data_IF_915441477618
#
_entry.id   IF_915441477618
#
_cell.length_a   1.000
_cell.length_b   1.000
_cell.length_c   1.000
_cell.angle_alpha   90.00
_cell.angle_beta   90.00
_cell.angle_gamma   90.00
#
_symmetry.space_group_name_H-M   'P 1'
#
loop_
_entity.id
_entity.type
_entity.pdbx_description
1 polymer ?
#
# COMPACT_ATOMS: atom_id res chain seq x y z
N UNK A 1 10.94 6.42 -55.50
CA UNK A 1 11.46 7.55 -54.45
C UNK A 1 10.62 7.79 -53.97
N UNK A 2 11.09 8.29 -52.55
CA UNK A 2 10.57 8.47 -50.99
C UNK A 2 9.27 7.62 -50.33
N UNK A 3 9.80 7.42 -49.28
CA UNK A 3 10.73 7.49 -48.23
C UNK A 3 9.78 7.77 -46.61
N UNK A 4 10.14 6.72 -45.93
CA UNK A 4 9.56 6.43 -44.57
C UNK A 4 8.44 6.75 -43.94
N UNK A 5 7.82 6.22 -43.12
CA UNK A 5 8.21 6.55 -41.42
C UNK A 5 7.12 5.03 -40.75
N UNK A 6 8.29 4.30 -39.89
CA UNK A 6 7.52 3.01 -38.93
C UNK A 6 7.81 3.62 -37.98
N UNK A 7 6.17 4.38 -37.46
CA UNK A 7 6.10 4.67 -36.31
C UNK A 7 6.11 3.81 -34.98
N UNK A 8 7.69 3.55 -34.53
CA UNK A 8 7.36 2.64 -33.48
C UNK A 8 7.29 3.50 -32.31
N UNK A 9 5.97 3.11 -32.08
CA UNK A 9 5.39 3.59 -30.41
C UNK A 9 6.00 3.60 -29.28
N UNK A 10 7.00 4.34 -29.22
CA UNK A 10 7.80 4.19 -27.43
C UNK A 10 6.90 3.83 -25.95
N UNK A 11 6.47 2.80 -25.77
CA UNK A 11 5.91 2.55 -24.62
C UNK A 11 6.79 2.76 -23.33
N UNK A 12 6.20 4.15 -23.06
CA UNK A 12 6.92 4.23 -21.91
C UNK A 12 6.71 3.64 -20.13
N UNK A 13 7.31 2.54 -20.29
CA UNK A 13 7.37 2.11 -18.62
C UNK A 13 7.44 2.73 -17.56
N UNK A 14 6.84 4.04 -16.69
CA UNK A 14 6.89 4.76 -15.91
C UNK A 14 7.62 3.86 -14.69
N UNK A 15 8.66 3.25 -14.58
CA UNK A 15 9.92 3.14 -13.13
C UNK A 15 9.31 3.50 -12.09
N UNK A 16 8.24 3.30 -11.36
CA UNK A 16 7.75 4.03 -9.95
C UNK A 16 9.08 3.73 -8.88
N UNK A 17 9.45 4.48 -8.18
CA UNK A 17 10.79 4.06 -7.47
C UNK A 17 10.42 3.17 -6.13
N UNK A 18 10.39 2.17 -6.16
CA UNK A 18 10.21 0.94 -5.53
C UNK A 18 10.92 0.88 -4.07
N UNK A 19 11.63 1.90 -3.88
CA UNK A 19 12.13 2.13 -2.75
C UNK A 19 11.53 2.34 -1.06
N UNK A 20 10.18 3.52 -2.33
CA UNK A 20 9.33 3.42 -0.69
C UNK A 20 8.64 2.64 -0.31
N UNK A 21 8.05 1.65 -1.29
CA UNK A 21 7.32 0.85 -1.41
C UNK A 21 7.65 -0.49 -0.25
N UNK A 22 9.20 -0.46 -0.12
CA UNK A 22 9.78 -1.23 0.58
C UNK A 22 9.94 -0.80 2.59
N UNK A 23 9.80 0.23 2.21
CA UNK A 23 10.08 0.84 3.61
C UNK A 23 8.69 1.05 4.62
N UNK A 24 7.39 1.37 3.48
CA UNK A 24 6.27 1.03 4.26
C UNK A 24 5.72 -0.67 4.64
N UNK A 25 6.05 -1.53 3.31
CA UNK A 25 6.00 -2.69 3.22
C UNK A 25 6.58 -4.03 4.98
N UNK A 26 7.94 -3.17 5.57
CA UNK A 26 8.72 -3.36 6.31
C UNK A 26 7.70 -3.06 7.78
N UNK A 27 7.05 -1.55 7.67
CA UNK A 27 6.59 -1.21 8.93
C UNK A 27 5.21 -1.70 9.15
N UNK A 28 4.72 -1.73 7.69
CA UNK A 28 2.99 -2.77 7.85
C UNK A 28 3.32 -4.36 8.44
N UNK A 29 4.30 -4.86 7.98
CA UNK A 29 4.87 -6.24 8.68
C UNK A 29 5.09 -6.35 10.12
N UNK A 30 5.78 -5.61 10.57
CA UNK A 30 6.03 -5.17 11.90
C UNK A 30 5.14 -4.65 12.95
N UNK A 31 3.94 -4.26 12.01
CA UNK A 31 2.42 -3.91 12.84
C UNK A 31 1.71 -5.05 12.61
N UNK A 32 1.90 -5.52 11.88
CA UNK A 32 0.68 -6.86 11.38
C UNK A 32 1.51 -8.12 12.88
N UNK A 33 2.86 -8.16 12.92
CA UNK A 33 3.39 -9.06 14.07
C UNK A 33 2.86 -8.98 15.20
N UNK A 34 2.99 -7.16 15.75
CA UNK A 34 2.61 -6.88 16.56
C UNK A 34 0.99 -6.95 17.40
N UNK A 35 0.08 -6.81 16.13
CA UNK A 35 -1.32 -7.06 16.24
C UNK A 35 -1.63 -8.79 16.53
N UNK A 36 -0.70 -9.57 16.10
CA UNK A 36 -0.48 -11.15 15.83
C UNK A 36 -0.22 -11.36 17.22
N UNK A 37 0.97 -10.81 18.05
CA UNK A 37 0.93 -11.01 19.16
C UNK A 37 0.47 -10.67 20.27
N UNK A 38 -0.34 -9.59 19.45
CA UNK A 38 -1.52 -8.94 20.94
C UNK A 38 -3.03 -10.24 20.54
N UNK A 39 -2.40 -11.09 20.06
CA UNK A 39 -4.05 -12.50 20.23
C UNK A 39 -5.26 -12.34 19.00
N UNK A 40 -4.90 -11.45 17.88
CA UNK A 40 -5.19 -10.87 16.60
C UNK A 40 -4.92 -12.03 15.94
N UNK A 41 -5.47 -13.07 15.16
CA UNK A 41 -5.41 -13.76 14.31
C UNK A 41 -5.13 -13.18 13.24
N UNK A 42 -4.23 -13.54 12.34
CA UNK A 42 -4.00 -12.95 10.72
C UNK A 42 -4.74 -12.99 9.92
N UNK A 43 -5.81 -13.93 9.78
CA UNK A 43 -7.13 -13.96 9.34
C UNK A 43 -7.91 -12.84 9.57
N UNK A 44 -7.79 -12.63 10.86
CA UNK A 44 -9.32 -11.22 11.45
C UNK A 44 -8.60 -9.79 11.30
N UNK A 45 -7.49 -9.78 10.45
CA UNK A 45 -7.94 -8.58 10.10
C UNK A 45 -6.58 -7.94 8.29
N UNK A 46 -7.06 -6.61 8.16
CA UNK A 46 -6.01 -6.97 7.19
C UNK A 46 -5.30 -4.82 7.37
N UNK A 47 -4.24 -4.66 6.95
CA UNK A 47 -3.51 -3.50 6.79
C UNK A 47 -3.56 -3.04 5.50
N UNK A 48 -4.09 -1.72 4.94
CA UNK A 48 -4.21 -0.87 4.05
C UNK A 48 -2.73 -0.06 4.10
N UNK A 49 -1.94 0.34 2.94
CA UNK A 49 -1.68 1.61 3.19
C UNK A 49 -1.93 2.62 2.13
N UNK A 50 -2.36 3.66 2.85
CA UNK A 50 -3.48 4.91 2.31
C UNK A 50 -2.20 5.98 1.97
N UNK A 51 -2.11 6.69 0.86
CA UNK A 51 -1.96 8.20 0.90
C UNK A 51 -2.61 8.89 2.34
N UNK A 52 -2.06 9.63 2.93
CA UNK A 52 -2.25 10.52 3.95
C UNK A 52 -3.88 11.29 3.93
N UNK A 53 -4.21 12.12 2.87
CA UNK A 53 -5.63 12.43 2.41
C UNK A 53 -6.55 12.02 1.79
N UNK A 54 -6.25 10.41 1.64
CA UNK A 54 -7.78 9.18 2.00
C UNK A 54 -7.35 8.72 2.71
N UNK A 55 -6.87 8.93 3.69
CA UNK A 55 -7.43 7.71 4.93
C UNK A 55 -8.55 8.19 5.54
N UNK A 56 -9.40 9.33 5.15
CA UNK A 56 -10.70 9.23 5.80
C UNK A 56 -11.19 8.15 5.06
N UNK A 57 -11.33 8.11 3.65
CA UNK A 57 -11.80 6.81 2.83
C UNK A 57 -11.90 5.62 2.92
N UNK A 58 -10.76 5.21 3.78
CA UNK A 58 -10.08 4.30 3.92
C UNK A 58 -11.38 2.73 5.22
N UNK A 59 -12.15 3.42 6.31
CA UNK A 59 -12.97 2.83 6.79
C UNK A 59 -12.75 2.10 7.81
N UNK A 60 -11.29 2.20 8.18
CA UNK A 60 -11.04 1.75 9.38
C UNK A 60 -9.92 2.54 10.21
N UNK A 61 -9.16 1.75 11.04
CA UNK A 61 -8.28 2.82 12.25
C UNK A 61 -7.02 3.17 11.80
N UNK A 62 -6.29 4.07 11.63
CA UNK A 62 -4.98 4.39 11.52
C UNK A 62 -4.28 3.80 12.87
N UNK A 63 -3.15 2.91 12.17
CA UNK A 63 -1.91 1.74 13.31
C UNK A 63 -0.59 2.44 13.45
N UNK A 64 -0.57 3.31 11.71
CA UNK A 64 0.80 3.54 11.71
C UNK A 64 1.06 4.43 10.56
N UNK A 65 2.08 5.14 10.54
CA UNK A 65 2.63 5.69 9.46
C UNK A 65 3.68 5.54 8.83
N UNK A 66 3.99 5.51 7.29
CA UNK A 66 5.54 5.56 7.00
C UNK A 66 5.63 6.88 5.88
N UNK A 67 6.88 7.03 5.20
CA UNK A 67 7.59 7.81 4.24
C UNK A 67 7.25 9.54 4.96
N UNK A 68 7.73 9.43 5.92
CA UNK A 68 7.52 10.57 6.93
C UNK A 68 6.07 11.19 6.53
N UNK A 69 5.40 10.30 7.60
CA UNK A 69 3.95 10.93 7.14
C UNK A 69 3.02 10.63 5.86
N UNK A 70 3.37 11.05 5.02
CA UNK A 70 2.63 11.01 3.60
C UNK A 70 1.78 9.84 3.67
N UNK A 71 2.11 8.68 4.18
CA UNK A 71 1.29 7.39 4.32
C UNK A 71 0.68 6.68 5.39
N UNK A 72 -0.06 6.34 5.93
CA UNK A 72 -0.84 5.58 6.80
C UNK A 72 -1.05 4.66 6.61
N UNK A 73 -1.03 3.37 7.54
CA UNK A 73 -1.41 1.96 8.03
C UNK A 73 -2.65 2.00 8.64
N UNK A 74 -3.65 1.75 7.67
CA UNK A 74 -5.21 1.72 8.41
C UNK A 74 -5.52 -0.12 8.68
N UNK A 75 -5.87 0.11 9.70
CA UNK A 75 -6.60 -1.50 10.31
C UNK A 75 -7.97 -1.57 9.93
N UNK A 76 -8.63 -3.08 9.32
CA UNK A 76 -9.59 -3.45 9.22
C UNK A 76 -10.03 -4.79 10.06
N UNK A 77 -10.86 -4.58 10.66
CA UNK A 77 -11.36 -5.98 10.93
C UNK A 77 -12.08 -6.80 9.62
N UNK A 78 -11.68 -7.83 9.71
CA UNK A 78 -11.99 -8.70 9.23
C UNK A 78 -13.34 -9.34 9.56
N UNK A 79 -14.63 -8.98 9.85
CA UNK A 79 -15.65 -10.06 9.99
C UNK A 79 -15.96 -10.30 9.58
N UNK A 80 -16.31 -12.01 9.38
CA UNK A 80 -17.34 -12.55 8.80
C UNK A 80 -18.93 -12.47 8.50
N UNK A 81 -19.20 -11.27 7.72
CA UNK A 81 -20.31 -10.61 7.13
C UNK A 81 -20.60 -11.67 5.94
N UNK A 82 -20.19 -12.67 5.73
CA UNK A 82 -20.94 -13.41 4.50
C UNK A 82 -20.85 -15.08 5.23
#
# INVERSE_FOLDING_TARGET
MMKKTLIIGTLLLSLAPLAALASCESVKADIAQKIINNGVPESGFKLDIVPNDQVQNAGGQVVGHCENDTQKIVYTRITDSE
#
